data_IF_513209004061
#
_entry.id   IF_513209004061
#
_cell.length_a   1.000
_cell.length_b   1.000
_cell.length_c   1.000
_cell.angle_alpha   90.00
_cell.angle_beta   90.00
_cell.angle_gamma   90.00
#
_symmetry.space_group_name_H-M   'P 1'
#
loop_
_entity.id
_entity.type
_entity.pdbx_description
1 polymer ?
#
# COMPACT_ATOMS: atom_id res chain seq x y z
N UNK A 1 10.30 -14.72 2.85
CA UNK A 1 10.57 -13.78 1.20
C UNK A 1 9.41 -12.96 0.64
N UNK A 2 8.41 -14.17 0.65
CA UNK A 2 7.17 -13.84 -0.17
C UNK A 2 6.52 -13.19 0.33
N UNK A 3 6.06 -12.71 1.96
CA UNK A 3 5.60 -11.55 2.80
C UNK A 3 6.16 -10.26 2.25
N UNK A 4 7.76 -10.53 2.45
CA UNK A 4 8.57 -8.83 1.74
C UNK A 4 8.56 -8.60 0.52
N UNK A 5 8.36 -10.33 -0.24
CA UNK A 5 8.36 -9.22 -1.61
C UNK A 5 6.94 -8.63 -2.46
N UNK A 6 5.53 -9.07 -1.51
CA UNK A 6 4.38 -8.97 -1.58
C UNK A 6 4.65 -7.56 -1.06
N UNK A 7 5.08 -7.02 0.53
CA UNK A 7 5.37 -5.69 0.29
C UNK A 7 5.48 -4.53 -0.03
N UNK A 8 6.66 -4.76 -0.88
CA UNK A 8 7.60 -4.11 -1.86
C UNK A 8 7.03 -4.30 -3.06
N UNK A 9 5.86 -4.80 -3.26
CA UNK A 9 5.54 -5.06 -4.73
C UNK A 9 4.02 -4.26 -4.44
N UNK A 10 3.48 -4.22 -3.39
CA UNK A 10 2.22 -3.63 -2.60
C UNK A 10 2.57 -1.86 -2.80
N UNK A 11 3.71 -1.60 -2.27
CA UNK A 11 4.40 -0.36 -1.98
C UNK A 11 4.57 0.48 -3.40
N UNK A 12 4.69 -0.04 -4.61
CA UNK A 12 5.28 0.19 -5.86
C UNK A 12 3.67 0.39 -5.96
N UNK A 13 2.95 -0.50 -6.14
CA UNK A 13 1.44 0.19 -6.74
C UNK A 13 0.74 1.02 -6.21
N UNK A 14 0.88 0.68 -4.62
CA UNK A 14 0.49 2.39 -4.36
C UNK A 14 1.23 3.66 -4.72
N UNK A 15 2.41 3.79 -5.10
CA UNK A 15 2.80 4.70 -5.56
C UNK A 15 2.40 4.93 -6.95
N UNK A 16 2.26 3.85 -7.86
CA UNK A 16 2.01 4.17 -9.25
C UNK A 16 0.60 4.67 -8.74
N UNK A 17 -0.67 3.96 -8.23
CA UNK A 17 -1.98 4.76 -7.50
C UNK A 17 -1.76 6.37 -7.94
N UNK A 18 -0.67 6.74 -6.54
CA UNK A 18 -0.82 8.05 -6.02
C UNK A 18 -0.21 8.68 -7.58
N UNK A 19 0.51 8.03 -7.91
CA UNK A 19 0.88 8.85 -9.56
C UNK A 19 -0.17 9.05 -10.11
N UNK A 20 -0.91 8.25 -10.57
CA UNK A 20 -2.02 8.32 -11.49
C UNK A 20 -2.94 9.17 -11.02
N UNK A 21 -3.69 9.16 -9.69
CA UNK A 21 -4.26 10.01 -9.00
C UNK A 21 -3.55 11.51 -9.14
N UNK A 22 -2.14 11.85 -9.07
CA UNK A 22 -2.01 13.49 -9.38
C UNK A 22 -1.97 13.40 -11.07
N UNK A 23 -1.87 12.49 -11.49
CA UNK A 23 -1.88 13.11 -13.06
C UNK A 23 -3.24 13.19 -13.33
N UNK A 24 -4.63 12.34 -13.19
CA UNK A 24 -5.68 12.91 -13.29
C UNK A 24 -6.46 14.13 -12.71
N UNK A 25 -6.11 13.94 -11.30
CA UNK A 25 -6.23 15.50 -10.52
C UNK A 25 -5.66 16.08 -10.89
N UNK A 26 -5.73 17.27 -11.23
CA UNK A 26 -5.02 18.92 -11.60
C UNK A 26 -5.57 20.01 -10.10
N UNK A 27 -6.58 19.34 -9.47
CA UNK A 27 -6.45 20.35 -8.35
C UNK A 27 -7.17 19.36 -7.27
N UNK A 28 -7.13 19.51 -5.90
CA UNK A 28 -7.04 18.51 -4.63
C UNK A 28 -9.03 18.45 -4.87
N UNK A 29 -8.84 16.89 -5.15
CA UNK A 29 -10.33 16.59 -4.97
C UNK A 29 -10.55 15.69 -3.74
N UNK A 30 -11.70 16.10 -3.32
CA UNK A 30 -12.02 14.71 -1.82
C UNK A 30 -11.77 13.17 -2.47
N UNK A 31 -12.10 12.64 -3.20
CA UNK A 31 -12.03 11.57 -3.59
C UNK A 31 -10.57 10.94 -4.05
N UNK A 32 -9.73 11.68 -4.27
CA UNK A 32 -8.50 11.94 -4.84
C UNK A 32 -7.73 11.54 -3.11
N UNK A 33 -8.07 12.07 -2.28
CA UNK A 33 -7.65 11.54 -0.98
C UNK A 33 -8.13 10.65 -0.72
N UNK A 34 -9.11 10.08 -0.73
CA UNK A 34 -10.11 8.92 -0.30
C UNK A 34 -9.24 7.74 -1.09
N UNK A 35 -8.52 7.55 -2.55
CA UNK A 35 -8.26 6.87 -3.00
C UNK A 35 -6.88 6.37 -2.69
N UNK A 36 -5.97 7.29 -2.06
CA UNK A 36 -4.90 6.86 -1.93
C UNK A 36 -4.53 6.69 -0.15
N UNK A 37 -5.51 7.43 0.22
CA UNK A 37 -5.64 6.79 2.18
C UNK A 37 -5.83 4.73 2.32
N UNK A 38 -6.99 5.06 0.74
CA UNK A 38 -7.03 3.35 0.61
C UNK A 38 -6.09 2.66 0.05
N UNK A 39 -5.66 3.41 -0.87
CA UNK A 39 -3.78 2.33 -1.33
C UNK A 39 -2.68 2.14 -0.78
N UNK A 40 -2.05 3.27 0.54
CA UNK A 40 -1.60 3.28 1.92
C UNK A 40 -2.45 1.99 2.58
N UNK A 41 -3.31 2.20 3.16
CA UNK A 41 -3.96 0.95 4.19
C UNK A 41 -3.62 -0.03 3.69
N UNK A 42 -3.75 -0.63 2.31
CA UNK A 42 -3.44 -1.75 1.49
C UNK A 42 -2.24 -1.97 2.06
N UNK A 43 -1.28 -1.41 2.16
CA UNK A 43 0.22 -1.93 2.01
C UNK A 43 0.71 -1.74 3.74
N UNK A 44 -0.61 -1.04 4.33
CA UNK A 44 -0.46 -1.51 6.19
C UNK A 44 -1.11 -2.79 6.22
N UNK A 45 -1.93 -3.13 5.75
CA UNK A 45 -2.60 -4.46 6.74
C UNK A 45 -1.83 -5.72 6.19
N UNK A 46 -0.77 -5.26 4.77
CA UNK A 46 -0.25 -6.51 4.00
C UNK A 46 1.06 -6.54 5.16
N UNK A 47 1.98 -5.26 5.38
CA UNK A 47 2.95 -5.37 6.20
C UNK A 47 2.62 -6.43 7.60
N UNK A 48 1.56 -5.77 8.15
CA UNK A 48 1.02 -6.48 9.48
C UNK A 48 0.99 -8.24 9.31
N UNK A 49 0.43 -8.62 7.98
CA UNK A 49 0.39 -9.69 7.62
C UNK A 49 1.70 -10.25 7.81
N UNK A 50 2.57 -9.80 7.45
CA UNK A 50 4.00 -9.78 6.95
C UNK A 50 4.97 -10.16 8.69
N UNK A 51 4.27 -8.50 9.50
CA UNK A 51 4.93 -9.38 11.28
C UNK A 51 4.51 -10.63 11.72
N UNK A 52 3.14 -10.43 11.14
CA UNK A 52 2.28 -12.00 12.21
C UNK A 52 2.90 -12.99 11.66
N UNK A 53 3.20 -13.28 10.51
CA UNK A 53 3.88 -14.39 9.45
C UNK A 53 5.42 -14.72 10.26
N UNK A 54 5.80 -13.22 10.44
CA UNK A 54 7.31 -13.46 11.31
C UNK A 54 7.51 -14.21 12.41
N UNK A 55 6.25 -13.73 13.24
CA UNK A 55 6.27 -14.19 14.63
C UNK A 55 5.90 -16.08 14.33
N UNK A 56 4.91 -16.14 13.47
CA UNK A 56 4.64 -17.21 13.86
C UNK A 56 5.59 -18.62 13.30
N UNK A 57 6.59 -17.88 12.80
CA UNK A 57 7.91 -18.40 11.94
C UNK A 57 8.97 -19.15 12.78
N UNK A 58 9.31 -17.78 13.95
CA UNK A 58 10.23 -17.46 14.88
C UNK A 58 9.65 -17.87 16.12
N UNK A 59 8.41 -18.46 16.49
CA UNK A 59 8.33 -18.32 17.91
C UNK A 59 7.23 -20.10 17.67
#
# INVERSE_FOLDING_TARGET
MIVIGGVIALEMVNTAIERLVDLVSSDYHPLAGIVKDVAASAVLIFSMIAVVVGIIIFF
#
